data_IF_624351128244
#
_entry.id   IF_624351128244
#
_cell.length_a   1.000
_cell.length_b   1.000
_cell.length_c   1.000
_cell.angle_alpha   90.00
_cell.angle_beta   90.00
_cell.angle_gamma   90.00
#
_symmetry.space_group_name_H-M   'P 1'
#
loop_
_entity.id
_entity.type
_entity.pdbx_description
1 polymer ?
#
# COMPACT_ATOMS: atom_id res chain seq x y z
N UNK A 1 7.10 -0.42 26.27
CA UNK A 1 6.90 0.76 25.78
C UNK A 1 5.33 0.60 26.50
N UNK A 2 4.76 1.46 27.73
CA UNK A 2 3.22 1.45 28.02
C UNK A 2 2.30 2.42 26.92
N UNK A 3 1.37 1.64 26.89
CA UNK A 3 0.43 1.83 25.88
C UNK A 3 -0.20 3.66 26.23
N UNK A 4 -0.14 4.68 25.41
CA UNK A 4 -0.84 5.69 25.07
C UNK A 4 -2.21 5.93 25.78
N UNK A 5 -2.75 7.18 25.85
CA UNK A 5 -3.90 7.07 26.02
C UNK A 5 -4.40 7.73 24.70
N UNK A 6 -5.74 7.31 24.26
CA UNK A 6 -6.29 7.26 22.79
C UNK A 6 -7.37 8.79 23.02
N UNK A 7 -7.74 9.09 23.96
CA UNK A 7 -8.73 10.06 24.27
C UNK A 7 -8.31 11.70 24.64
N UNK A 8 -6.73 11.40 25.85
CA UNK A 8 -6.15 12.64 25.83
C UNK A 8 -5.00 13.21 24.88
N UNK A 9 -4.46 14.34 25.24
CA UNK A 9 -3.23 14.50 24.51
C UNK A 9 -3.45 15.49 23.23
N UNK A 10 -2.10 15.85 22.52
CA UNK A 10 -1.68 16.44 21.52
C UNK A 10 -2.54 15.96 20.45
N UNK A 11 -3.75 16.24 19.79
CA UNK A 11 -3.96 15.93 18.20
C UNK A 11 -4.32 16.63 17.00
N UNK A 12 -3.77 16.43 16.21
CA UNK A 12 -3.29 16.81 15.12
C UNK A 12 -3.69 16.32 13.58
N UNK A 13 -3.98 16.77 12.53
CA UNK A 13 -4.42 16.75 11.52
C UNK A 13 -3.13 16.79 10.29
N UNK A 14 -2.81 16.46 9.55
CA UNK A 14 -1.63 16.75 8.15
C UNK A 14 -2.30 16.14 7.25
N UNK A 15 -2.10 17.35 5.88
CA UNK A 15 -2.36 16.77 4.56
C UNK A 15 -1.25 16.17 4.12
N UNK A 16 -2.07 15.46 3.54
CA UNK A 16 -1.04 13.92 2.76
C UNK A 16 -1.07 14.20 1.25
N UNK A 17 -0.08 14.49 0.35
CA UNK A 17 0.34 14.68 -0.95
C UNK A 17 0.75 12.94 -1.29
N UNK A 18 0.11 12.34 -2.47
CA UNK A 18 0.79 11.44 -3.09
C UNK A 18 0.65 11.74 -4.52
N UNK A 19 2.05 11.31 -5.20
CA UNK A 19 2.31 11.58 -6.68
C UNK A 19 2.82 9.89 -6.60
N UNK A 20 2.32 9.41 -8.11
CA UNK A 20 2.38 8.58 -8.85
C UNK A 20 3.84 8.45 -9.50
N UNK A 21 5.04 7.71 -9.38
CA UNK A 21 6.27 7.86 -10.39
C UNK A 21 6.41 6.46 -11.24
N UNK A 22 6.06 5.43 -10.96
CA UNK A 22 5.88 4.33 -12.14
C UNK A 22 5.37 4.51 -13.26
N UNK A 23 5.05 3.84 -14.49
CA UNK A 23 4.17 4.30 -15.70
C UNK A 23 3.08 3.55 -14.80
N UNK A 24 2.67 2.70 -13.76
CA UNK A 24 0.92 2.33 -13.47
C UNK A 24 1.38 2.48 -11.85
N UNK A 25 0.37 2.17 -12.03
CA UNK A 25 -0.42 2.06 -10.68
C UNK A 25 -1.78 1.66 -10.28
N UNK A 26 -2.06 0.68 -9.76
CA UNK A 26 -3.40 0.06 -9.23
C UNK A 26 -3.51 -0.75 -8.50
N UNK A 27 -5.06 0.35 -7.94
CA UNK A 27 -5.28 -0.13 -6.09
C UNK A 27 -6.77 -1.11 -6.76
N UNK A 28 -7.00 -2.38 -6.66
CA UNK A 28 -8.32 -2.69 -6.58
C UNK A 28 -9.60 -2.38 -5.72
N UNK A 29 -10.79 -2.15 -6.69
CA UNK A 29 -12.20 -2.32 -6.00
C UNK A 29 -12.43 -3.74 -5.65
N UNK A 30 -11.68 -4.91 -6.07
CA UNK A 30 -12.23 -5.87 -6.51
C UNK A 30 -12.47 -6.67 -7.75
N UNK A 31 -12.82 -8.17 -8.66
CA UNK A 31 -12.83 -8.51 -9.82
C UNK A 31 -13.87 -8.42 -10.23
N UNK A 32 -14.10 -7.75 -11.61
CA UNK A 32 -15.39 -7.97 -11.98
C UNK A 32 -15.30 -8.77 -13.60
N UNK A 33 -15.69 -10.01 -13.62
CA UNK A 33 -15.33 -10.80 -14.55
C UNK A 33 -16.93 -10.03 -15.68
N UNK A 34 -16.23 -9.62 -16.70
CA UNK A 34 -17.06 -9.26 -17.97
C UNK A 34 -16.74 -10.69 -18.92
N UNK A 35 -17.92 -10.95 -19.24
CA UNK A 35 -17.93 -12.34 -20.14
C UNK A 35 -18.29 -11.51 -21.46
N UNK A 36 -17.37 -10.89 -22.67
CA UNK A 36 -17.55 -10.74 -23.99
C UNK A 36 -17.64 -11.71 -24.51
N UNK A 37 -19.24 -11.55 -25.19
CA UNK A 37 -19.69 -12.42 -26.38
C UNK A 37 -19.00 -11.87 -27.28
N UNK A 38 -18.65 -12.19 -28.05
CA UNK A 38 -18.45 -11.78 -29.76
C UNK A 38 -19.66 -12.47 -30.67
N UNK A 39 -19.99 -11.27 -31.48
CA UNK A 39 -20.80 -12.02 -32.22
C UNK A 39 -20.42 -13.22 -33.34
N UNK A 40 -21.24 -14.26 -32.83
CA UNK A 40 -20.78 -15.87 -33.56
C UNK A 40 -21.07 -15.89 -35.28
N UNK A 41 -20.36 -15.84 -35.85
CA UNK A 41 -20.31 -16.26 -37.23
C UNK A 41 -20.65 -17.22 -37.32
N UNK A 42 -21.08 -17.41 -38.88
CA UNK A 42 -21.35 -18.94 -39.32
C UNK A 42 -20.23 -19.59 -39.68
N UNK A 43 -19.18 -19.24 -40.18
CA UNK A 43 -17.61 -19.64 -40.09
C UNK A 43 -17.51 -20.33 -38.66
N UNK A 44 -17.73 -19.54 -38.09
CA UNK A 44 -17.42 -19.77 -36.35
C UNK A 44 -18.32 -21.37 -35.86
N UNK A 45 -19.78 -21.59 -36.34
CA UNK A 45 -20.35 -22.45 -35.94
C UNK A 45 -20.10 -23.86 -37.26
N UNK A 46 -19.35 -23.59 -38.42
CA UNK A 46 -18.42 -24.86 -39.25
C UNK A 46 -17.49 -24.99 -38.72
N UNK A 47 -16.47 -23.99 -37.91
CA UNK A 47 -15.35 -24.76 -37.29
C UNK A 47 -15.74 -25.25 -36.26
N UNK A 48 -16.92 -24.74 -35.23
CA UNK A 48 -17.12 -25.70 -34.08
C UNK A 48 -17.67 -27.14 -34.45
N UNK A 49 -17.97 -27.26 -35.46
CA UNK A 49 -18.98 -28.63 -35.77
C UNK A 49 -17.74 -29.64 -36.52
N UNK A 50 -16.49 -28.92 -36.97
CA UNK A 50 -15.46 -29.92 -37.41
C UNK A 50 -14.58 -29.79 -36.65
N UNK A 51 -14.07 -28.93 -35.50
CA UNK A 51 -13.42 -29.61 -34.37
C UNK A 51 -13.35 -29.78 -33.18
N UNK A 52 -14.84 -29.54 -32.65
CA UNK A 52 -15.43 -29.91 -31.16
C UNK A 52 -15.01 -28.59 -30.41
N UNK A 53 -14.23 -27.38 -30.89
CA UNK A 53 -14.49 -26.44 -30.15
C UNK A 53 -14.71 -25.07 -30.78
N UNK A 54 -14.60 -23.72 -30.00
CA UNK A 54 -15.07 -23.03 -30.45
C UNK A 54 -13.51 -21.76 -30.70
N UNK A 55 -13.30 -21.13 -31.69
CA UNK A 55 -12.01 -20.44 -31.57
C UNK A 55 -11.52 -19.67 -30.15
N UNK A 56 -10.49 -19.65 -29.92
CA UNK A 56 -9.87 -18.92 -28.85
C UNK A 56 -10.41 -17.47 -28.26
N UNK A 57 -11.15 -16.72 -29.81
CA UNK A 57 -11.16 -15.77 -29.58
C UNK A 57 -12.63 -15.54 -29.08
N UNK A 58 -14.09 -16.27 -29.03
CA UNK A 58 -15.47 -16.09 -29.42
C UNK A 58 -16.15 -15.66 -27.82
N UNK A 59 -15.41 -16.66 -26.79
CA UNK A 59 -15.35 -16.63 -25.57
C UNK A 59 -14.25 -16.33 -25.09
N UNK A 60 -14.22 -15.23 -24.79
CA UNK A 60 -13.24 -14.57 -24.17
C UNK A 60 -13.53 -13.95 -23.09
N UNK A 61 -13.58 -14.60 -21.92
CA UNK A 61 -14.33 -14.30 -20.49
C UNK A 61 -12.77 -13.28 -19.90
N UNK A 62 -12.70 -11.89 -20.25
CA UNK A 62 -11.29 -11.15 -19.99
C UNK A 62 -11.52 -10.93 -18.62
N UNK A 63 -10.77 -11.10 -17.53
CA UNK A 63 -11.18 -10.15 -16.27
C UNK A 63 -10.65 -8.77 -16.37
N UNK A 64 -11.61 -8.02 -16.09
CA UNK A 64 -11.27 -6.81 -15.78
C UNK A 64 -11.36 -6.07 -14.49
N UNK A 65 -9.98 -5.82 -13.94
CA UNK A 65 -9.55 -5.02 -12.63
C UNK A 65 -9.98 -3.83 -12.48
N UNK A 66 -10.86 -2.94 -12.14
CA UNK A 66 -11.35 -1.52 -11.99
C UNK A 66 -10.73 -1.02 -10.60
N UNK A 67 -10.16 -0.13 -11.38
CA UNK A 67 -9.43 1.15 -9.91
C UNK A 67 -9.93 1.82 -9.02
N UNK A 68 -9.92 1.71 -7.91
CA UNK A 68 -10.86 1.72 -6.87
C UNK A 68 -11.85 3.45 -7.02
N UNK A 69 -13.02 3.44 -6.80
CA UNK A 69 -13.90 4.39 -6.85
C UNK A 69 -14.79 4.60 -5.74
N UNK A 70 -14.56 5.80 -5.37
CA UNK A 70 -16.04 5.99 -4.78
C UNK A 70 -17.43 6.77 -5.34
N UNK A 71 -18.11 7.21 -5.49
CA UNK A 71 -19.53 8.45 -6.14
C UNK A 71 -18.53 9.51 -5.99
N UNK A 72 -17.39 9.65 -5.74
CA UNK A 72 -16.92 10.96 -5.63
C UNK A 72 -15.50 11.01 -6.37
N UNK A 73 -15.51 9.96 -7.23
CA UNK A 73 -14.06 9.57 -8.29
C UNK A 73 -12.97 8.17 -7.63
N UNK A 74 -12.18 8.55 -8.56
CA UNK A 74 -10.71 7.65 -8.12
C UNK A 74 -10.04 7.63 -6.67
N UNK A 75 -10.43 6.66 -5.83
CA UNK A 75 -9.82 7.09 -5.12
C UNK A 75 -8.87 5.66 -4.63
N UNK A 76 -7.71 6.38 -3.36
CA UNK A 76 -7.18 4.96 -2.56
C UNK A 76 -7.31 5.07 -1.14
N UNK A 77 -7.94 3.75 -0.88
CA UNK A 77 -8.42 3.73 0.30
C UNK A 77 -7.82 4.18 1.64
N UNK A 78 -7.79 4.91 2.88
CA UNK A 78 -7.13 5.56 3.81
C UNK A 78 -6.36 4.02 4.39
N UNK A 79 -7.28 2.92 4.16
CA UNK A 79 -7.17 1.89 4.62
C UNK A 79 -6.00 1.03 4.16
N UNK A 80 -5.63 0.96 3.19
CA UNK A 80 -4.35 1.33 2.09
C UNK A 80 -3.22 1.63 2.28
N UNK A 81 -3.28 2.93 2.75
CA UNK A 81 -1.91 3.99 2.80
C UNK A 81 -2.05 3.47 4.36
N UNK A 82 -2.90 3.43 4.88
CA UNK A 82 -2.63 2.92 6.66
C UNK A 82 -1.40 1.54 6.71
N UNK A 83 -2.20 0.96 6.05
CA UNK A 83 -1.60 -0.48 5.62
C UNK A 83 -0.40 -0.46 5.20
N UNK A 84 0.04 0.19 4.15
CA UNK A 84 1.45 0.17 3.73
C UNK A 84 2.25 0.87 4.74
N UNK A 85 2.32 2.05 5.73
CA UNK A 85 2.77 2.79 6.49
C UNK A 85 3.05 1.65 7.76
N UNK A 86 1.80 0.46 7.95
CA UNK A 86 2.05 -0.37 8.89
C UNK A 86 2.70 -1.61 8.74
N UNK A 87 2.60 -1.88 7.61
CA UNK A 87 3.42 -3.11 6.65
C UNK A 87 4.92 -3.15 6.92
N UNK A 88 5.48 -1.44 6.35
CA UNK A 88 6.80 -0.85 6.59
C UNK A 88 7.64 -0.74 7.64
N UNK A 89 6.63 -0.25 8.77
CA UNK A 89 7.07 -0.17 10.37
C UNK A 89 7.74 -1.98 10.87
N UNK A 90 6.46 -2.39 10.48
CA UNK A 90 6.83 -3.75 11.15
C UNK A 90 8.03 -4.55 10.14
N UNK A 91 8.25 -4.03 8.94
CA UNK A 91 9.20 -4.78 8.40
C UNK A 91 10.87 -4.27 8.30
N UNK A 92 10.79 -2.71 8.30
CA UNK A 92 12.05 -1.96 8.70
C UNK A 92 12.29 -1.66 10.03
N UNK A 93 11.84 -1.41 11.06
CA UNK A 93 12.11 -2.02 12.38
C UNK A 93 12.14 -3.02 13.24
N UNK A 94 13.12 -3.46 14.08
CA UNK A 94 13.64 -5.02 14.23
C UNK A 94 12.70 -5.09 15.77
N UNK A 95 12.23 -3.84 16.55
CA UNK A 95 11.52 -4.02 17.55
C UNK A 95 9.92 -3.66 17.17
N UNK A 96 9.42 -4.16 16.20
CA UNK A 96 8.21 -3.78 15.72
C UNK A 96 7.64 -5.20 15.95
N UNK A 97 6.15 -5.48 16.48
CA UNK A 97 5.66 -6.25 16.14
C UNK A 97 4.86 -7.18 14.97
N UNK A 98 4.82 -8.27 14.24
CA UNK A 98 4.17 -8.11 13.42
C UNK A 98 2.54 -8.26 13.77
N UNK A 99 1.24 -8.29 12.74
CA UNK A 99 0.21 -8.18 13.09
C UNK A 99 0.25 -9.58 13.26
N UNK A 100 -1.09 -10.40 13.97
CA UNK A 100 -1.18 -12.06 14.20
C UNK A 100 -1.28 -12.89 12.97
N UNK A 101 -2.18 -11.76 11.59
CA UNK A 101 -1.87 -12.65 10.55
C UNK A 101 -0.70 -12.69 9.43
N UNK A 102 0.41 -11.94 9.84
CA UNK A 102 1.26 -11.96 9.21
C UNK A 102 2.49 -12.97 9.68
N UNK A 103 2.15 -13.72 11.14
CA UNK A 103 2.57 -14.64 11.70
C UNK A 103 2.58 -16.62 10.83
N UNK A 104 1.69 -16.15 10.10
CA UNK A 104 1.63 -17.17 8.84
C UNK A 104 2.80 -16.75 7.82
N UNK A 105 3.23 -17.66 7.13
CA UNK A 105 3.73 -16.79 5.86
C UNK A 105 3.15 -17.50 4.46
N UNK A 106 3.05 -16.55 4.02
CA UNK A 106 2.43 -16.41 2.93
C UNK A 106 2.78 -17.56 2.19
N UNK A 107 1.75 -18.30 1.31
CA UNK A 107 1.74 -19.20 0.26
C UNK A 107 2.74 -18.68 -0.94
N UNK A 108 2.49 -17.26 -1.16
CA UNK A 108 3.36 -16.90 -2.20
C UNK A 108 3.95 -15.67 -1.81
N UNK A 109 5.58 -15.39 -1.77
CA UNK A 109 6.22 -14.28 -1.49
C UNK A 109 7.13 -13.89 -2.70
N UNK A 110 6.75 -13.18 -3.01
CA UNK A 110 7.88 -12.41 -4.05
C UNK A 110 9.22 -12.46 -3.83
N UNK A 111 9.73 -13.12 -4.56
CA UNK A 111 11.29 -13.22 -4.38
C UNK A 111 12.06 -11.49 -4.56
N UNK A 112 11.50 -10.77 -5.33
CA UNK A 112 11.64 -9.31 -4.96
C UNK A 112 11.46 -8.59 -3.28
N UNK A 113 10.38 -9.03 -3.00
CA UNK A 113 9.98 -8.89 -1.56
C UNK A 113 10.92 -9.69 -0.77
N UNK A 114 11.61 -10.48 -0.77
CA UNK A 114 12.93 -11.25 0.44
C UNK A 114 13.58 -10.50 0.12
N UNK A 115 14.06 -10.45 -1.27
CA UNK A 115 15.72 -9.50 -1.14
C UNK A 115 15.18 -8.25 -0.72
N UNK A 116 14.39 -7.30 -1.07
CA UNK A 116 14.26 -6.25 -0.45
C UNK A 116 14.44 -5.95 1.26
N UNK A 117 13.43 -6.71 1.70
CA UNK A 117 13.24 -6.62 3.21
C UNK A 117 13.60 -7.49 4.09
N UNK A 118 14.05 -8.57 3.49
CA UNK A 118 14.75 -9.53 4.29
C UNK A 118 14.13 -9.92 5.65
N UNK A 119 12.59 -10.68 5.64
CA UNK A 119 11.92 -10.38 6.50
C UNK A 119 11.60 -11.42 7.64
N UNK A 120 12.04 -11.12 8.59
CA UNK A 120 12.36 -11.69 9.97
C UNK A 120 11.06 -12.69 10.64
N UNK A 121 11.42 -13.54 11.13
CA UNK A 121 10.18 -13.93 11.92
C UNK A 121 10.30 -13.20 13.35
N UNK A 122 9.24 -12.21 13.76
CA UNK A 122 9.11 -11.36 14.94
C UNK A 122 7.40 -11.83 15.43
N UNK A 123 7.87 -11.57 16.93
CA UNK A 123 6.44 -12.56 17.36
C UNK A 123 5.17 -11.39 17.02
N UNK A 124 3.97 -11.66 17.80
CA UNK A 124 2.86 -10.89 17.60
C UNK A 124 2.58 -10.86 19.48
N UNK A 125 1.64 -9.45 19.41
CA UNK A 125 1.14 -9.16 20.80
C UNK A 125 -0.12 -9.03 20.34
N UNK A 126 -0.53 -9.99 21.81
CA UNK A 126 -2.14 -9.74 21.75
C UNK A 126 -2.17 -8.61 23.06
N UNK A 127 -3.30 -7.51 22.68
CA UNK A 127 -3.99 -6.65 23.31
C UNK A 127 -4.53 -7.49 24.73
N UNK A 128 -4.18 -7.48 25.81
CA UNK A 128 -4.43 -7.89 27.26
C UNK A 128 -4.86 -6.52 28.30
N UNK A 129 -5.24 -6.05 27.74
CA UNK A 129 -5.38 -4.56 29.00
C UNK A 129 -4.00 -3.88 29.24
N UNK A 130 -3.59 -3.90 30.23
CA UNK A 130 -2.34 -2.86 30.83
C UNK A 130 -0.94 -3.69 30.45
N UNK A 131 -0.91 -4.25 29.13
CA UNK A 131 0.14 -4.35 28.92
C UNK A 131 1.41 -3.80 28.11
N UNK A 132 2.41 -3.62 28.27
CA UNK A 132 3.39 -2.69 26.84
C UNK A 132 2.96 -3.09 26.27
N UNK A 133 2.84 -2.71 24.83
CA UNK A 133 2.59 -2.61 23.73
C UNK A 133 4.21 -2.11 22.99
N UNK A 134 4.18 -3.03 21.57
CA UNK A 134 5.14 -2.71 21.00
C UNK A 134 4.57 -1.05 19.98
N UNK A 135 5.54 -0.19 20.20
CA UNK A 135 5.22 1.29 19.73
C UNK A 135 4.14 0.82 18.24
N UNK A 136 4.52 0.16 17.21
CA UNK A 136 3.72 0.08 16.01
C UNK A 136 2.72 0.01 15.67
N UNK A 137 2.28 -1.27 16.98
CA UNK A 137 0.71 -1.56 17.73
C UNK A 137 0.30 -1.00 18.49
N UNK A 138 0.71 0.11 19.34
CA UNK A 138 0.30 1.04 20.08
C UNK A 138 -0.04 2.05 18.86
N UNK A 139 0.56 2.77 18.04
CA UNK A 139 0.45 3.72 17.09
C UNK A 139 -1.16 3.10 15.65
N UNK A 140 -0.66 2.07 15.49
CA UNK A 140 -1.35 2.05 14.28
C UNK A 140 -2.80 0.62 14.90
N UNK A 141 -2.83 0.47 16.47
CA UNK A 141 -3.72 0.22 16.56
C UNK A 141 -3.44 -1.41 16.33
N UNK A 142 -4.11 -2.84 17.40
CA UNK A 142 -4.46 -4.32 16.87
C UNK A 142 -5.37 -4.74 17.60
N UNK A 143 -5.51 -5.94 17.36
CA UNK A 143 -7.06 -6.23 17.64
C UNK A 143 -7.36 -6.66 19.19
N UNK A 144 -8.45 -5.63 19.59
CA UNK A 144 -8.61 -5.02 20.93
C UNK A 144 -7.91 -3.57 21.21
N UNK A 145 -6.93 -3.09 20.15
CA UNK A 145 -6.20 -1.85 20.81
C UNK A 145 -6.66 -0.89 19.38
N UNK A 146 -7.82 0.09 19.95
CA UNK A 146 -7.77 1.39 18.64
C UNK A 146 -6.52 1.96 18.33
N UNK A 147 -6.32 2.41 17.35
CA UNK A 147 -5.00 3.03 16.60
C UNK A 147 -5.20 4.56 17.14
N UNK A 148 -4.40 5.39 17.43
CA UNK A 148 -4.10 6.68 17.23
C UNK A 148 -3.87 7.28 15.94
N UNK A 149 -3.28 6.26 14.86
CA UNK A 149 -4.00 7.49 14.11
C UNK A 149 -5.24 6.74 12.67
N UNK A 150 -5.16 7.69 11.88
CA UNK A 150 -6.44 7.77 11.17
C UNK A 150 -6.29 8.39 9.65
N UNK A 151 -6.37 7.78 8.33
CA UNK A 151 -6.30 8.03 7.39
C UNK A 151 -7.26 8.32 6.91
N UNK A 152 -7.67 9.72 6.06
CA UNK A 152 -8.50 9.71 5.19
C UNK A 152 -8.46 8.73 3.57
N UNK A 153 -9.56 8.31 2.53
CA UNK A 153 -9.44 8.19 1.43
C UNK A 153 -8.24 8.99 0.84
N UNK A 154 -7.41 8.94 -0.01
CA UNK A 154 -6.83 9.81 -1.45
C UNK A 154 -7.62 9.86 -2.46
N UNK A 155 -7.94 11.21 -2.74
CA UNK A 155 -9.05 11.82 -3.55
C UNK A 155 -8.06 11.90 -4.77
N UNK A 156 -8.26 11.32 -6.31
CA UNK A 156 -7.76 11.36 -7.20
C UNK A 156 -7.89 13.25 -7.52
N UNK A 157 -6.87 14.17 -7.79
CA UNK A 157 -6.92 15.70 -7.91
C UNK A 157 -6.47 15.54 -9.43
N UNK A 158 -5.52 15.00 -10.21
CA UNK A 158 -4.85 15.29 -11.31
C UNK A 158 -4.51 14.18 -11.85
N UNK A 159 -4.20 13.75 -13.29
CA UNK A 159 -3.46 12.83 -13.94
C UNK A 159 -4.21 12.08 -15.11
N UNK A 160 -3.72 11.01 -15.40
CA UNK A 160 -4.39 10.17 -16.83
C UNK A 160 -4.81 9.01 -16.07
N UNK A 161 -5.57 8.74 -16.69
CA UNK A 161 -6.16 6.84 -16.22
C UNK A 161 -5.70 5.66 -17.69
N UNK A 162 -5.23 4.98 -17.50
CA UNK A 162 -5.21 3.79 -18.98
C UNK A 162 -5.36 2.53 -18.65
N UNK A 163 -5.96 1.65 -19.22
CA UNK A 163 -5.91 0.33 -19.35
C UNK A 163 -4.75 -0.06 -20.20
N UNK A 164 -4.75 -1.13 -18.49
CA UNK A 164 -3.33 -2.10 -19.15
C UNK A 164 -3.50 -3.04 -18.88
N UNK A 165 -3.37 -4.63 -19.98
CA UNK A 165 -3.40 -5.87 -19.80
C UNK A 165 -2.05 -6.46 -19.56
N UNK A 166 -1.89 -6.84 -18.47
CA UNK A 166 -1.06 -7.58 -17.68
C UNK A 166 -1.42 -8.72 -17.08
N UNK A 167 -0.66 -10.36 -17.32
CA UNK A 167 -0.98 -11.49 -16.99
C UNK A 167 -2.87 -11.78 -17.57
N UNK A 168 -3.02 -11.49 -18.57
CA UNK A 168 -4.24 -11.85 -18.81
C UNK A 168 -5.18 -11.33 -18.58
N UNK A 169 -5.57 -9.92 -17.72
CA UNK A 169 -6.13 -9.35 -17.36
C UNK A 169 -6.01 -7.99 -17.58
N UNK A 170 -7.37 -7.30 -17.78
CA UNK A 170 -7.32 -5.52 -18.51
C UNK A 170 -7.43 -5.22 -16.79
N UNK A 171 -6.22 -4.48 -16.25
CA UNK A 171 -6.26 -3.43 -15.08
C UNK A 171 -6.59 -1.80 -15.97
N UNK A 172 -7.51 -1.32 -15.03
CA UNK A 172 -7.51 0.39 -15.04
C UNK A 172 -6.57 0.67 -14.15
N UNK A 173 -5.78 1.27 -14.32
CA UNK A 173 -4.44 1.97 -13.81
C UNK A 173 -4.18 3.46 -13.78
N UNK A 174 -3.83 4.18 -13.27
CA UNK A 174 -3.21 5.23 -13.00
C UNK A 174 -1.66 5.82 -13.68
N UNK A 175 -1.61 6.74 -14.53
CA UNK A 175 -0.32 7.11 -15.10
C UNK A 175 0.65 7.84 -14.05
N UNK A 176 1.97 7.63 -14.30
CA UNK A 176 2.62 8.41 -13.76
C UNK A 176 2.68 9.90 -13.72
N UNK A 177 3.14 10.70 -12.77
CA UNK A 177 2.59 11.84 -12.56
C UNK A 177 1.19 12.25 -11.87
N UNK A 178 0.44 11.33 -12.02
CA UNK A 178 -0.74 11.70 -11.14
C UNK A 178 -0.88 11.52 -9.90
N UNK A 179 -1.82 12.74 -9.36
CA UNK A 179 -1.88 12.84 -8.03
C UNK A 179 -3.15 12.27 -7.28
N UNK A 180 -2.73 12.38 -6.12
CA UNK A 180 -4.01 12.13 -4.93
C UNK A 180 -3.44 12.70 -3.51
N UNK A 181 -4.65 13.34 -3.10
CA UNK A 181 -4.77 14.24 -2.07
C UNK A 181 -5.76 13.96 -0.63
N UNK A 182 -5.10 13.87 0.38
CA UNK A 182 -5.81 13.60 1.71
C UNK A 182 -5.33 13.95 2.75
N UNK A 183 -5.73 13.12 3.96
CA UNK A 183 -5.40 13.65 4.89
C UNK A 183 -4.98 12.56 5.67
N UNK A 184 -4.03 12.55 7.33
CA UNK A 184 -3.91 11.43 8.30
C UNK A 184 -4.46 12.74 9.29
N UNK A 185 -4.89 12.15 10.52
CA UNK A 185 -4.95 12.53 11.82
C UNK A 185 -4.27 11.69 12.98
N UNK A 186 -3.64 11.88 13.53
CA UNK A 186 -2.62 11.30 14.60
C UNK A 186 -3.06 11.95 15.95
N UNK A 187 -3.49 11.12 17.33
CA UNK A 187 -3.98 11.32 18.54
C UNK A 187 -2.77 11.04 19.68
N UNK A 188 -2.59 12.15 20.43
CA UNK A 188 -1.74 12.11 21.50
C UNK A 188 -0.31 11.49 21.27
N UNK A 189 0.26 12.07 20.64
CA UNK A 189 1.68 11.83 19.65
C UNK A 189 2.80 12.63 19.97
N UNK A 190 3.87 11.98 20.25
CA UNK A 190 5.11 12.39 19.90
C UNK A 190 6.17 13.04 18.96
N UNK A 191 7.41 13.59 19.00
CA UNK A 191 8.08 13.66 17.89
C UNK A 191 8.17 12.36 17.03
N UNK A 192 8.48 11.49 18.23
CA UNK A 192 8.47 10.28 17.44
C UNK A 192 7.88 9.33 16.78
N UNK A 193 6.74 9.77 16.81
CA UNK A 193 5.14 8.85 16.66
C UNK A 193 5.12 9.63 15.16
N UNK A 194 5.51 11.20 14.68
CA UNK A 194 5.65 11.40 13.49
C UNK A 194 6.43 11.11 12.81
N UNK A 195 7.48 10.91 13.60
CA UNK A 195 8.95 10.36 12.45
C UNK A 195 8.20 9.43 12.18
N UNK A 196 7.82 8.33 12.76
CA UNK A 196 8.17 7.21 12.02
C UNK A 196 6.31 6.92 10.96
N UNK A 197 5.58 7.84 10.95
CA UNK A 197 4.79 8.20 10.02
C UNK A 197 5.23 8.08 8.59
N UNK A 198 6.28 9.19 9.10
CA UNK A 198 7.46 10.07 7.72
C UNK A 198 8.42 8.96 7.56
N UNK A 199 8.95 8.24 8.12
CA UNK A 199 9.81 6.95 7.56
C UNK A 199 9.15 6.26 7.01
N UNK A 200 7.79 5.63 7.33
CA UNK A 200 7.24 4.74 6.57
C UNK A 200 6.69 5.31 5.04
N UNK A 201 6.24 6.63 5.01
CA UNK A 201 5.79 7.15 3.71
C UNK A 201 7.32 7.17 2.83
N UNK A 202 8.30 7.32 3.59
CA UNK A 202 9.55 7.19 2.84
C UNK A 202 10.49 8.94 2.65
N UNK A 203 9.71 9.58 3.61
CA UNK A 203 9.85 11.24 3.61
C UNK A 203 11.02 11.12 3.98
N UNK A 204 12.07 11.84 3.71
CA UNK A 204 13.49 12.50 4.21
C UNK A 204 13.97 11.48 4.38
N UNK A 205 14.00 10.19 3.56
CA UNK A 205 15.08 9.23 3.64
C UNK A 205 15.13 8.96 1.36
N UNK A 206 16.46 9.13 1.28
CA UNK A 206 16.92 8.27 0.03
C UNK A 206 15.72 8.88 -1.72
N UNK A 207 15.48 8.08 -2.20
CA UNK A 207 14.71 8.88 -3.49
C UNK A 207 13.65 9.27 -3.14
N UNK A 208 13.14 8.24 -1.73
CA UNK A 208 11.71 8.86 -1.39
C UNK A 208 10.47 7.93 -1.95
N UNK A 209 11.41 7.24 -2.56
CA UNK A 209 9.64 6.41 -3.43
C UNK A 209 9.38 5.30 -2.34
N UNK A 210 7.93 4.70 -2.50
CA UNK A 210 7.49 3.78 -1.76
C UNK A 210 6.71 3.04 -2.77
N UNK A 211 6.91 0.97 -2.52
CA UNK A 211 5.98 0.28 -3.23
C UNK A 211 4.31 0.18 -2.93
N UNK A 212 3.53 0.81 -3.51
CA UNK A 212 2.01 0.58 -3.53
C UNK A 212 0.97 0.31 -4.49
N UNK A 213 -0.15 -1.02 -4.38
CA UNK A 213 -0.97 -1.43 -5.37
C UNK A 213 -0.26 -3.27 -5.28
N UNK A 214 -0.79 -3.50 -6.65
CA UNK A 214 -0.44 -4.51 -7.54
C UNK A 214 0.68 -4.36 -8.72
N UNK A 215 1.21 -5.75 -8.64
CA UNK A 215 2.19 -6.00 -9.35
C UNK A 215 3.11 -5.09 -8.92
N UNK A 216 3.56 -4.52 -7.74
CA UNK A 216 4.57 -3.65 -7.30
C UNK A 216 6.55 -4.42 -7.08
N UNK A 217 6.12 -5.69 -7.15
CA UNK A 217 7.05 -6.58 -6.99
C UNK A 217 7.62 -7.96 -7.55
N UNK A 218 6.66 -7.07 -9.01
CA UNK A 218 6.78 -8.43 -10.19
C UNK A 218 7.74 -7.52 -11.48
N UNK A 219 6.82 -6.11 -11.09
CA UNK A 219 7.31 -5.50 -12.35
C UNK A 219 7.73 -3.58 -12.03
N UNK A 220 8.86 -3.66 -12.36
CA UNK A 220 9.38 -1.83 -12.14
C UNK A 220 8.73 -1.05 -12.62
N UNK A 221 8.10 -1.22 -13.71
CA UNK A 221 7.34 -0.14 -14.45
C UNK A 221 5.40 0.10 -13.50
N UNK A 222 5.15 -0.66 -11.95
CA UNK A 222 4.39 -0.66 -11.56
C UNK A 222 4.79 -0.52 -9.89
N UNK A 223 3.27 0.28 -9.69
CA UNK A 223 3.07 0.32 -8.25
C UNK A 223 4.55 1.32 -7.17
N UNK A 224 4.87 2.43 -7.98
CA UNK A 224 5.69 3.35 -7.50
C UNK A 224 5.55 4.61 -7.16
N UNK A 225 5.24 5.09 -6.09
CA UNK A 225 4.47 6.60 -5.48
C UNK A 225 5.40 7.07 -4.32
N UNK A 226 5.32 8.19 -4.58
CA UNK A 226 6.29 9.34 -3.23
C UNK A 226 5.17 10.39 -2.54
N UNK A 227 5.53 10.18 -1.41
CA UNK A 227 4.31 10.65 -0.43
C UNK A 227 4.97 12.46 -0.19
N UNK A 228 4.15 13.46 -0.26
CA UNK A 228 4.72 14.67 0.69
C UNK A 228 3.77 15.20 1.59
N UNK A 229 4.59 15.81 2.32
CA UNK A 229 2.97 16.49 3.76
C UNK A 229 3.09 18.16 3.69
N UNK A 230 3.20 18.87 3.28
CA UNK A 230 3.12 20.72 2.75
C UNK A 230 3.64 20.85 4.42
N UNK A 231 4.26 21.79 4.95
CA UNK A 231 4.32 22.38 6.24
C UNK A 231 4.72 21.60 7.42
N UNK A 232 5.44 20.34 6.92
CA UNK A 232 6.58 19.62 8.15
C UNK A 232 8.09 19.65 8.14
N UNK A 233 8.63 20.01 9.14
CA UNK A 233 10.12 19.95 9.41
C UNK A 233 10.27 18.36 9.59
N UNK A 234 10.44 17.83 7.85
CA UNK A 234 10.54 16.41 8.22
C UNK A 234 11.95 15.37 9.36
N UNK A 235 12.93 16.34 9.02
CA UNK A 235 14.18 16.31 9.35
C UNK A 235 14.03 16.22 11.12
N UNK A 236 13.76 17.45 11.70
CA UNK A 236 13.54 17.20 13.20
C UNK A 236 12.59 15.70 13.24
N UNK A 237 11.44 15.94 12.83
CA UNK A 237 10.62 14.43 13.20
C UNK A 237 11.27 12.89 13.21
N UNK A 238 11.96 12.70 11.90
CA UNK A 238 13.03 11.72 11.56
C UNK A 238 13.99 11.54 12.91
N UNK A 239 14.15 12.72 13.14
CA UNK A 239 15.51 12.43 14.25
C UNK A 239 15.27 11.50 15.00
N UNK A 240 14.13 12.20 15.95
CA UNK A 240 13.41 11.77 17.07
C UNK A 240 12.91 10.28 17.24
N UNK A 241 12.30 9.83 15.75
CA UNK A 241 12.69 8.65 15.58
C UNK A 241 13.51 7.67 15.67
N UNK A 242 14.61 8.07 14.68
CA UNK A 242 15.74 7.07 14.44
C UNK A 242 16.33 7.42 15.77
N UNK A 243 16.33 8.29 16.75
CA UNK A 243 17.05 8.29 17.96
C UNK A 243 16.41 7.60 18.57
N UNK A 244 15.17 7.28 19.32
CA UNK A 244 14.38 6.63 19.69
C UNK A 244 14.32 5.18 19.64
N UNK A 245 14.34 4.92 18.46
CA UNK A 245 14.63 3.60 17.78
C UNK A 245 16.39 3.15 17.60
N UNK A 246 17.05 3.64 17.87
CA UNK A 246 18.89 3.76 17.50
C UNK A 246 18.84 1.91 17.67
N UNK A 247 19.34 1.74 16.57
CA UNK A 247 20.20 -0.13 16.26
C UNK A 247 18.82 -1.06 16.17
N UNK A 248 17.28 -0.33 15.79
CA UNK A 248 16.67 -1.11 15.72
C UNK A 248 16.04 -1.24 14.19
N UNK A 249 16.35 -0.06 13.55
CA UNK A 249 15.99 0.56 12.68
C UNK A 249 16.62 -0.11 11.27
N UNK A 250 16.13 -0.51 11.01
CA UNK A 250 17.26 -1.42 9.33
C UNK A 250 17.26 -0.17 8.02
N UNK A 251 18.24 -0.46 7.24
CA UNK A 251 18.24 0.68 5.95
C UNK A 251 17.71 -0.69 4.89
N UNK A 252 16.78 0.13 3.73
CA UNK A 252 16.21 0.06 2.98
C UNK A 252 17.90 -0.13 1.68
N UNK A 253 17.78 -1.57 1.06
CA UNK A 253 18.76 -0.87 -0.45
C UNK A 253 17.78 -0.32 -1.30
N UNK A 254 18.61 0.79 -1.66
CA UNK A 254 17.91 1.76 -2.42
C UNK A 254 17.24 0.86 -3.45
N UNK A 255 16.11 1.00 -3.92
CA UNK A 255 15.04 0.78 -5.44
C UNK A 255 15.40 1.73 -6.53
N UNK A 256 16.51 1.11 -6.66
CA UNK A 256 17.49 1.82 -7.74
C UNK A 256 16.61 1.54 -9.00
N UNK A 257 16.16 3.05 -9.50
CA UNK A 257 15.71 3.75 -10.63
C UNK A 257 16.53 3.06 -11.97
N UNK A 258 16.67 1.83 -12.12
CA UNK A 258 17.35 0.89 -13.19
C UNK A 258 16.54 1.22 -14.18
N UNK A 259 16.76 2.35 -15.16
CA UNK A 259 16.53 2.59 -16.54
C UNK A 259 16.57 1.39 -17.47
#
# INVERSE_FOLDING_TARGET
MKVKDRNGGNTRKYQLEMTVVSDHLHVSSGRSRFEQEAAISDSDVEAFLRTGSLPEGIHASREFAKFMQTSQGLVIPGGTVKGLVRSRLELLVDCACYSSLAVRPSRTVSRVYQSLFKPQRKPFEKFLGDREMCFVCDLMGNMGLASRVSFTDLTFESGRVNLVTEMRSTYETVEKGSKFVGSFTIRNYDDADLGAILFALGIGRGNGVVLMGRFKFSDPSWGRVKFSIPDVDSGKYLKAFLDAHKGHVRAIGEVTEKR
#
